data_IF_189488906970
#
_entry.id   IF_189488906970
#
_cell.length_a   1.000
_cell.length_b   1.000
_cell.length_c   1.000
_cell.angle_alpha   90.00
_cell.angle_beta   90.00
_cell.angle_gamma   90.00
#
_symmetry.space_group_name_H-M   'P 1'
#
loop_
_entity.id
_entity.type
_entity.pdbx_description
1 polymer ?
#
# COMPACT_ATOMS: atom_id res chain seq x y z
N UNK A 1 10.48 -0.88 14.38
CA UNK A 1 9.61 -2.38 14.73
C UNK A 1 8.14 -2.12 14.69
N UNK A 2 7.56 -3.46 13.97
CA UNK A 2 6.00 -3.43 13.39
C UNK A 2 5.42 -4.03 14.38
N UNK A 3 4.48 -2.97 14.76
CA UNK A 3 3.14 -3.15 15.54
C UNK A 3 1.90 -3.04 14.68
N UNK A 4 0.62 -3.49 15.31
CA UNK A 4 -0.62 -2.92 14.66
C UNK A 4 -0.88 -1.55 15.14
N UNK A 5 -1.60 -0.82 14.60
CA UNK A 5 -1.88 0.41 14.61
C UNK A 5 -2.82 0.83 15.90
N UNK A 6 -2.73 2.00 16.69
CA UNK A 6 -4.19 2.14 17.49
C UNK A 6 -4.71 3.27 16.85
N UNK A 7 -6.11 3.04 17.13
CA UNK A 7 -6.97 4.26 16.21
C UNK A 7 -6.44 5.64 16.88
N UNK A 8 -6.24 6.01 17.73
CA UNK A 8 -5.59 7.88 18.34
C UNK A 8 -4.26 7.75 17.32
N UNK A 9 -4.05 7.20 16.13
CA UNK A 9 -2.46 7.35 15.63
C UNK A 9 -3.24 7.93 14.62
N UNK A 10 -4.51 8.14 14.21
CA UNK A 10 -5.17 8.28 12.91
C UNK A 10 -4.73 9.66 12.33
N UNK A 11 -4.43 10.58 12.89
CA UNK A 11 -3.49 11.88 12.49
C UNK A 11 -2.49 11.47 11.73
N UNK A 12 -1.49 11.34 12.07
CA UNK A 12 -0.06 10.69 11.62
C UNK A 12 -0.09 10.29 10.28
N UNK A 13 -1.21 9.09 10.96
CA UNK A 13 -1.51 8.09 9.99
C UNK A 13 -1.59 8.65 8.60
N UNK A 14 -2.79 9.44 8.58
CA UNK A 14 -3.26 10.31 7.21
C UNK A 14 -2.27 11.41 6.96
N UNK A 15 -1.32 11.65 7.48
CA UNK A 15 -0.27 13.09 7.43
C UNK A 15 0.51 12.10 6.35
N UNK A 16 1.01 10.83 7.15
CA UNK A 16 1.88 10.02 6.41
C UNK A 16 1.30 9.81 4.87
N UNK A 17 -0.33 8.58 4.66
CA UNK A 17 -0.46 8.40 3.74
C UNK A 17 -0.84 9.55 2.65
N UNK A 18 -0.98 10.84 2.84
CA UNK A 18 -1.01 11.85 1.96
C UNK A 18 0.38 12.01 1.42
N UNK A 19 1.68 12.62 2.32
CA UNK A 19 2.81 12.92 2.20
C UNK A 19 3.22 12.05 0.52
N UNK A 20 2.63 10.64 1.59
CA UNK A 20 3.87 9.67 0.71
C UNK A 20 3.14 9.20 -0.77
N UNK A 21 1.66 9.48 -0.57
CA UNK A 21 1.24 9.39 -1.80
C UNK A 21 1.56 10.04 -2.91
N UNK A 22 1.41 11.05 -2.60
CA UNK A 22 1.50 12.57 -3.23
C UNK A 22 3.16 12.14 -4.07
N UNK A 23 4.11 12.13 -2.81
CA UNK A 23 5.49 11.93 -3.42
C UNK A 23 5.26 10.61 -4.64
N UNK A 24 4.51 9.90 -4.15
CA UNK A 24 4.88 8.69 -5.62
C UNK A 24 4.14 8.52 -6.63
N UNK A 25 3.41 9.74 -7.14
CA UNK A 25 2.23 9.71 -7.86
C UNK A 25 2.34 10.98 -8.72
N UNK A 26 3.72 11.93 -8.96
CA UNK A 26 3.95 13.17 -9.61
C UNK A 26 2.85 13.15 -10.92
N UNK A 27 2.15 12.15 -11.62
CA UNK A 27 1.85 12.40 -12.28
C UNK A 27 -0.07 12.34 -12.43
N UNK A 28 -0.20 12.39 -11.09
CA UNK A 28 -1.62 12.83 -10.64
C UNK A 28 -1.95 13.89 -9.47
N UNK A 29 -2.87 14.67 -9.79
CA UNK A 29 -2.71 16.09 -9.37
C UNK A 29 -2.72 16.17 -7.22
N UNK A 30 -2.37 16.85 -7.31
CA UNK A 30 -2.18 16.76 -5.65
C UNK A 30 -3.66 16.81 -4.96
N UNK A 31 -4.37 17.81 -5.53
CA UNK A 31 -6.00 18.29 -5.57
C UNK A 31 -6.69 16.75 -5.28
N UNK A 32 -6.61 15.50 -5.87
CA UNK A 32 -7.41 14.35 -5.76
C UNK A 32 -6.55 13.87 -4.50
N UNK A 33 -5.43 13.47 -4.01
CA UNK A 33 -4.89 12.95 -3.14
C UNK A 33 -5.89 14.14 -1.54
N UNK A 34 -5.95 14.82 -1.54
CA UNK A 34 -6.32 15.60 -0.68
C UNK A 34 -7.74 15.81 -0.54
N UNK A 35 -8.68 15.75 -1.88
CA UNK A 35 -9.72 15.46 -1.88
C UNK A 35 -10.34 13.43 -1.02
N UNK A 36 -8.86 12.71 -0.94
CA UNK A 36 -9.40 11.26 -0.96
C UNK A 36 -9.16 11.08 0.32
N UNK A 37 -8.75 12.33 1.52
CA UNK A 37 -8.10 12.03 2.87
C UNK A 37 -9.71 11.57 3.33
N UNK A 38 -10.64 12.13 3.19
CA UNK A 38 -12.21 11.72 4.17
C UNK A 38 -12.29 10.32 3.82
N UNK A 39 -12.36 10.53 2.87
CA UNK A 39 -12.48 8.74 2.02
C UNK A 39 -11.69 7.90 3.25
N UNK A 40 -10.34 8.00 3.19
CA UNK A 40 -9.12 6.93 3.26
C UNK A 40 -9.94 7.03 5.07
N UNK A 41 -10.29 7.70 5.97
CA UNK A 41 -10.09 7.99 7.12
C UNK A 41 -11.49 7.53 7.47
N UNK A 42 -12.67 7.92 7.02
CA UNK A 42 -14.15 7.50 7.15
C UNK A 42 -14.29 6.05 6.87
N UNK A 43 -13.35 5.61 5.33
CA UNK A 43 -13.92 4.05 4.89
C UNK A 43 -13.03 2.88 4.77
N UNK A 44 -11.79 3.72 4.05
CA UNK A 44 -10.84 2.46 4.22
C UNK A 44 -10.05 1.94 5.62
N UNK A 45 -9.71 2.86 6.22
CA UNK A 45 -8.95 2.56 7.44
C UNK A 45 -9.71 1.91 8.15
N UNK A 46 -11.11 2.55 8.78
CA UNK A 46 -11.42 1.55 9.37
C UNK A 46 -11.96 -0.03 9.16
N UNK A 47 -12.17 0.15 7.49
CA UNK A 47 -12.15 -1.28 7.35
C UNK A 47 -10.96 -2.27 6.96
N UNK A 48 -9.84 -1.75 7.78
CA UNK A 48 -8.82 -2.63 7.26
C UNK A 48 -8.24 -2.70 7.96
N UNK A 49 -7.52 -3.80 8.09
CA UNK A 49 -6.43 -4.59 9.43
C UNK A 49 -4.92 -3.91 8.90
N UNK A 50 -3.88 -2.63 10.29
CA UNK A 50 -3.04 -1.95 9.79
C UNK A 50 -2.52 -2.12 10.20
N UNK A 51 -1.20 -2.43 9.44
CA UNK A 51 0.22 -2.79 10.68
C UNK A 51 1.34 -1.34 9.85
N UNK A 52 2.00 -1.19 11.60
CA UNK A 52 2.78 0.30 11.13
C UNK A 52 4.15 0.06 11.53
N UNK A 53 5.30 0.55 11.04
CA UNK A 53 6.99 0.76 11.16
C UNK A 53 7.00 2.07 12.55
N UNK A 54 7.31 1.88 13.64
CA UNK A 54 7.21 2.57 14.94
C UNK A 54 9.07 2.66 14.89
N UNK A 55 9.64 3.85 14.74
CA UNK A 55 11.22 3.89 15.48
C UNK A 55 11.12 5.57 15.80
N UNK A 56 11.64 5.52 17.04
CA UNK A 56 12.13 7.04 17.89
C UNK A 56 10.76 7.55 18.08
N UNK A 57 9.78 6.80 18.39
CA UNK A 57 8.35 7.37 18.33
C UNK A 57 7.28 8.29 17.70
N UNK A 58 8.06 7.83 16.50
CA UNK A 58 7.54 8.25 14.90
C UNK A 58 6.70 6.76 13.98
N UNK A 59 5.71 7.27 12.91
CA UNK A 59 5.45 6.09 12.35
C UNK A 59 6.40 6.53 11.03
N UNK A 60 7.14 5.55 10.57
CA UNK A 60 7.84 5.78 9.32
C UNK A 60 7.31 4.97 7.86
N UNK A 61 6.35 4.30 7.81
CA UNK A 61 5.61 3.34 7.13
C UNK A 61 4.17 2.78 7.52
N UNK A 62 3.81 2.48 6.58
CA UNK A 62 2.64 1.20 7.11
C UNK A 62 2.09 0.44 5.90
N UNK A 63 1.24 -0.17 6.62
CA UNK A 63 0.63 -1.39 5.47
C UNK A 63 -0.97 -1.91 5.92
N UNK A 64 -1.99 -1.32 4.89
CA UNK A 64 -3.28 -2.00 5.35
C UNK A 64 -3.91 -2.93 4.33
N UNK A 65 -4.36 -3.94 5.19
CA UNK A 65 -5.19 -4.70 4.35
C UNK A 65 -6.29 -5.22 4.58
N UNK A 66 -7.10 -5.09 3.15
CA UNK A 66 -8.72 -5.10 3.30
C UNK A 66 -9.02 -6.86 3.88
N UNK A 67 -10.58 -6.72 3.88
CA UNK A 67 -10.71 -8.14 4.23
C UNK A 67 -10.74 -9.26 2.86
N UNK A 68 -10.80 -8.29 1.57
CA UNK A 68 -10.76 -9.54 0.78
C UNK A 68 -9.12 -9.88 0.51
N UNK A 69 -8.31 -9.16 1.40
CA UNK A 69 -6.83 -9.95 0.66
C UNK A 69 -6.30 -8.86 0.41
N UNK A 70 -7.15 -7.67 0.05
CA UNK A 70 -6.44 -6.58 -1.14
C UNK A 70 -5.71 -5.63 -0.23
N UNK A 71 -4.29 -5.34 -0.65
CA UNK A 71 -3.46 -4.26 -0.27
C UNK A 71 -4.09 -2.89 -0.83
N UNK A 72 -4.74 -2.27 0.13
CA UNK A 72 -5.11 -1.17 -0.13
C UNK A 72 -4.03 0.11 -0.09
N UNK A 73 -3.46 0.02 0.88
CA UNK A 73 -2.24 0.93 0.99
C UNK A 73 -0.75 0.77 1.62
N UNK A 74 0.46 0.60 1.15
CA UNK A 74 1.71 0.87 1.65
C UNK A 74 3.01 2.03 1.21
N UNK A 75 2.68 2.76 2.43
CA UNK A 75 3.83 3.75 2.18
C UNK A 75 4.35 3.57 3.28
N UNK A 76 6.16 4.14 2.74
CA UNK A 76 7.25 4.35 3.76
C UNK A 76 7.12 6.09 3.96
N UNK A 77 7.62 6.41 4.30
CA UNK A 77 8.32 8.06 4.76
C UNK A 77 9.17 8.63 3.73
N UNK A 78 8.81 9.71 2.95
CA UNK A 78 10.12 9.82 2.01
C UNK A 78 11.56 9.87 2.62
N UNK A 79 11.61 10.24 3.99
CA UNK A 79 12.73 10.38 4.19
C UNK A 79 13.41 8.97 4.70
N UNK A 80 12.46 8.06 4.63
CA UNK A 80 12.79 7.00 5.27
C UNK A 80 12.90 5.46 4.20
N UNK A 81 13.05 6.01 2.95
CA UNK A 81 12.98 5.36 2.12
C UNK A 81 14.56 4.34 1.40
N UNK A 82 14.38 3.27 1.25
CA UNK A 82 15.65 2.31 1.02
C UNK A 82 16.35 1.89 1.97
N UNK A 83 15.72 1.28 3.29
CA UNK A 83 16.51 0.99 4.24
C UNK A 83 15.25 -0.29 4.88
N UNK A 84 14.67 -0.78 3.98
CA UNK A 84 13.99 -2.40 3.92
C UNK A 84 12.38 -2.22 5.18
N UNK A 85 12.16 -0.73 5.13
CA UNK A 85 10.88 -0.77 5.83
C UNK A 85 9.64 -1.53 4.96
N UNK A 86 9.85 -1.01 3.91
CA UNK A 86 8.69 -1.68 2.76
C UNK A 86 8.68 -3.09 2.65
N UNK A 87 9.75 -3.39 2.66
CA UNK A 87 9.67 -5.52 2.57
C UNK A 87 9.33 -5.89 4.26
N UNK A 88 9.94 -5.02 5.10
CA UNK A 88 9.22 -5.62 6.33
C UNK A 88 7.99 -5.53 6.35
N UNK A 89 7.26 -4.39 6.38
CA UNK A 89 5.98 -4.70 6.00
C UNK A 89 5.16 -5.76 5.76
N UNK A 90 5.79 -5.82 4.01
CA UNK A 90 5.16 -6.73 3.15
C UNK A 90 5.56 -8.17 3.79
N UNK A 91 6.45 -8.56 4.62
CA UNK A 91 6.96 -9.79 5.28
C UNK A 91 5.84 -9.99 6.36
N UNK A 92 5.38 -8.79 7.14
CA UNK A 92 4.48 -9.01 8.10
C UNK A 92 3.21 -9.74 7.68
N UNK A 93 2.71 -8.96 6.97
CA UNK A 93 1.67 -9.68 6.10
C UNK A 93 1.31 -10.83 5.46
N UNK A 94 2.42 -11.44 4.82
CA UNK A 94 2.52 -12.09 4.39
C UNK A 94 2.62 -13.62 5.31
N UNK A 95 2.89 -12.85 6.15
CA UNK A 95 2.80 -14.09 7.75
C UNK A 95 0.95 -14.35 8.02
N UNK A 96 0.07 -13.42 7.69
CA UNK A 96 -1.01 -13.32 7.85
C UNK A 96 -1.62 -13.88 7.20
N UNK A 97 -1.58 -13.73 5.67
CA UNK A 97 -2.50 -14.31 4.61
C UNK A 97 -1.92 -15.14 3.80
N UNK A 98 -2.40 -15.78 3.62
CA UNK A 98 -2.03 -16.57 2.48
C UNK A 98 -2.05 -16.37 1.24
N UNK A 99 -2.80 -15.36 0.57
CA UNK A 99 -2.73 -14.67 -0.53
C UNK A 99 -2.98 -13.01 -0.58
N UNK A 100 -2.29 -12.28 -1.29
CA UNK A 100 -2.52 -11.24 -1.48
C UNK A 100 -2.51 -10.50 -2.67
N UNK A 101 -3.45 -9.50 -3.00
CA UNK A 101 -3.81 -8.52 -3.92
C UNK A 101 -3.56 -7.42 -3.67
N UNK A 102 -3.28 -6.77 -5.21
CA UNK A 102 -3.01 -4.93 -5.18
C UNK A 102 -3.21 -4.83 -6.63
N UNK A 103 -3.69 -3.39 -6.55
CA UNK A 103 -3.44 -2.54 -7.63
C UNK A 103 -2.69 -1.64 -7.96
N UNK A 104 -1.50 -1.22 -8.82
CA UNK A 104 -0.82 0.11 -8.70
C UNK A 104 -0.92 0.40 -10.03
N UNK A 105 -0.70 2.33 -9.99
CA UNK A 105 -0.71 2.47 -11.26
C UNK A 105 0.69 2.19 -12.36
N UNK A 106 0.42 1.73 -13.69
CA UNK A 106 1.43 1.19 -14.46
C UNK A 106 2.58 2.61 -14.49
N UNK A 107 2.37 3.46 -14.51
CA UNK A 107 3.39 5.00 -14.39
C UNK A 107 4.30 5.09 -12.67
N UNK A 108 3.73 4.08 -11.80
CA UNK A 108 4.86 4.29 -10.40
C UNK A 108 5.57 2.95 -10.97
N UNK A 109 6.35 2.82 -11.70
CA UNK A 109 7.39 1.97 -12.06
C UNK A 109 8.13 1.48 -10.56
N UNK A 110 8.45 2.17 -10.10
CA UNK A 110 9.26 1.83 -8.86
C UNK A 110 8.56 0.91 -7.45
N UNK A 111 7.09 1.29 -7.68
CA UNK A 111 6.35 0.46 -6.69
C UNK A 111 6.48 -1.00 -7.47
N UNK A 112 6.16 -1.00 -9.03
CA UNK A 112 5.78 -2.33 -10.04
C UNK A 112 6.77 -3.24 -9.75
N UNK A 113 8.48 -2.59 -9.46
CA UNK A 113 9.54 -3.07 -9.47
C UNK A 113 9.60 -3.53 -8.17
N UNK A 114 9.15 -2.67 -6.77
CA UNK A 114 9.14 -3.32 -5.23
C UNK A 114 8.44 -4.51 -5.49
N UNK A 115 7.18 -4.50 -5.52
CA UNK A 115 6.07 -5.80 -5.38
C UNK A 115 6.73 -6.83 -6.25
N UNK A 116 6.96 -6.81 -7.70
CA UNK A 116 7.62 -7.90 -8.35
C UNK A 116 9.19 -8.14 -7.32
N UNK A 117 9.68 -7.60 -6.64
CA UNK A 117 10.98 -8.25 -5.84
C UNK A 117 10.25 -8.89 -4.87
N UNK A 118 9.58 -8.47 -4.27
CA UNK A 118 8.20 -9.03 -3.12
C UNK A 118 7.74 -10.51 -3.66
N UNK A 119 7.65 -10.83 -4.80
CA UNK A 119 7.28 -12.17 -5.26
C UNK A 119 5.91 -11.75 -5.79
N UNK A 120 5.38 -11.16 -6.37
CA UNK A 120 4.16 -10.56 -6.69
C UNK A 120 4.20 -10.38 -8.27
N UNK A 121 3.48 -10.71 -9.05
CA UNK A 121 2.81 -10.85 -9.96
C UNK A 121 1.95 -10.11 -11.10
N UNK A 122 2.05 -9.65 -12.14
CA UNK A 122 0.89 -9.17 -13.10
C UNK A 122 -0.39 -10.02 -13.14
N UNK A 123 -1.05 -9.80 -12.84
CA UNK A 123 -2.27 -10.69 -13.08
C UNK A 123 -3.10 -9.88 -14.61
N UNK A 124 -3.43 -8.85 -14.02
CA UNK A 124 -4.33 -7.59 -14.69
C UNK A 124 -4.09 -6.58 -15.21
N UNK A 125 -4.55 -6.26 -16.12
CA UNK A 125 -4.70 -4.58 -16.09
C UNK A 125 -6.35 -4.02 -15.66
N UNK A 126 -6.25 -3.01 -15.39
CA UNK A 126 -7.37 -2.09 -15.49
C UNK A 126 -6.70 -0.32 -15.39
N UNK A 127 -8.26 0.31 -15.49
CA UNK A 127 -8.21 1.43 -15.68
C UNK A 127 -9.08 2.31 -14.61
N UNK A 128 -8.37 3.55 -13.84
CA UNK A 128 -8.87 4.38 -12.78
C UNK A 128 -9.41 5.32 -13.87
N UNK A 129 -10.91 5.62 -13.41
CA UNK A 129 -11.57 6.47 -14.17
C UNK A 129 -11.30 7.79 -13.15
N UNK A 130 -11.26 7.70 -11.97
CA UNK A 130 -10.95 9.09 -11.34
C UNK A 130 -9.75 9.78 -11.38
N UNK A 131 -8.47 9.36 -12.05
CA UNK A 131 -7.50 9.87 -12.15
C UNK A 131 -7.00 9.42 -13.78
N UNK A 132 -7.74 8.77 -14.85
CA UNK A 132 -7.81 8.41 -15.62
C UNK A 132 -5.99 7.71 -16.14
N UNK A 133 -6.07 7.18 -15.14
CA UNK A 133 -4.82 6.48 -15.41
C UNK A 133 -4.65 4.64 -15.59
N UNK A 134 -3.67 4.08 -16.29
CA UNK A 134 -3.86 2.72 -16.71
C UNK A 134 -3.59 2.21 -15.27
N UNK A 135 -3.92 1.05 -14.32
CA UNK A 135 -3.28 -0.07 -13.13
C UNK A 135 -2.88 -1.06 -13.84
N UNK A 136 -1.77 -1.48 -12.68
CA UNK A 136 -1.63 -3.47 -12.82
C UNK A 136 -2.24 -3.90 -11.81
N UNK A 137 -2.88 -4.83 -11.64
CA UNK A 137 -3.32 -5.43 -10.66
C UNK A 137 -2.08 -6.97 -10.59
N UNK A 138 -1.95 -6.71 -9.36
CA UNK A 138 -0.52 -8.05 -8.93
C UNK A 138 -1.30 -8.85 -7.86
N UNK A 139 -0.83 -10.24 -7.66
CA UNK A 139 -1.14 -11.38 -7.22
C UNK A 139 0.60 -11.69 -6.55
N UNK A 140 0.14 -12.38 -4.93
CA UNK A 140 0.86 -12.66 -4.46
C UNK A 140 0.35 -13.98 -3.60
N UNK A 141 0.64 -15.70 -3.85
CA UNK A 141 1.79 -16.02 -4.40
C UNK A 141 1.12 -15.80 -5.52
N UNK A 142 2.22 -16.20 -7.10
CA UNK A 142 1.59 -16.78 -8.22
C UNK A 142 0.70 -17.95 -8.34
N UNK A 143 -0.20 -17.67 -9.32
CA UNK A 143 -1.39 -19.16 -9.03
C UNK A 143 -0.25 -19.72 -9.81
N UNK A 144 0.13 -21.42 -8.56
CA UNK A 144 0.75 -22.25 -9.18
C UNK A 144 -0.27 -23.59 -9.41
N UNK A 145 -1.74 -23.32 -9.22
CA UNK A 145 -2.64 -24.25 -9.55
C UNK A 145 -2.43 -25.70 -10.62
N UNK A 146 -1.67 -26.19 -9.95
CA UNK A 146 -0.95 -27.52 -11.38
C UNK A 146 -2.62 -27.63 -12.11
N UNK A 147 -1.97 -28.23 -13.69
CA UNK A 147 -2.75 -28.00 -14.50
C UNK A 147 -3.26 -29.67 -14.65
N UNK A 148 -3.94 -29.96 -14.16
CA UNK A 148 -4.76 -31.33 -14.16
C UNK A 148 -5.98 -31.69 -15.12
#
# INVERSE_FOLDING_TARGET
MIRKWETKEIGPLLALWLESTIHAHPFIKEAYWHESVAVVRDVYLPAASTWVWEEDDEIKGFISVLESRFVGALFVAPTALRRGIGRALVDEVKRHYAWLSLEVYQKNLQAVNFYHAQGFRIEDCAWQDDTLQPTWIMRWPVDQTPLT
#
